data_IF_546373568781
#
_entry.id   IF_546373568781
#
_cell.length_a   1.000
_cell.length_b   1.000
_cell.length_c   1.000
_cell.angle_alpha   90.00
_cell.angle_beta   90.00
_cell.angle_gamma   90.00
#
_symmetry.space_group_name_H-M   'P 1'
#
loop_
_entity.id
_entity.type
_entity.pdbx_description
1 polymer ?
#
# COMPACT_ATOMS: atom_id res chain seq x y z
N UNK A 1 3.56 -32.76 -32.41
CA UNK A 1 2.73 -31.20 -33.20
C UNK A 1 1.49 -31.73 -33.12
N UNK A 2 0.72 -30.92 -32.32
CA UNK A 2 -0.93 -30.33 -32.40
C UNK A 2 -1.08 -29.27 -30.81
N UNK A 3 -1.92 -28.30 -31.65
CA UNK A 3 -1.99 -27.27 -31.05
C UNK A 3 -3.36 -27.21 -30.35
N UNK A 4 -3.56 -26.76 -28.87
CA UNK A 4 -5.75 -26.76 -28.81
C UNK A 4 -5.66 -25.05 -29.01
N UNK A 5 -6.81 -24.95 -29.92
CA UNK A 5 -7.41 -23.85 -30.19
C UNK A 5 -8.22 -22.87 -29.56
N UNK A 6 -7.85 -21.66 -29.21
CA UNK A 6 -9.01 -20.80 -28.33
C UNK A 6 -9.93 -20.25 -29.03
N UNK A 7 -11.17 -20.47 -28.21
CA UNK A 7 -12.81 -19.87 -28.76
C UNK A 7 -12.65 -18.75 -28.16
N UNK A 8 -12.97 -17.70 -29.14
CA UNK A 8 -13.18 -16.28 -28.64
C UNK A 8 -14.72 -16.25 -28.75
N UNK A 9 -15.60 -16.36 -27.60
CA UNK A 9 -17.05 -16.01 -27.74
C UNK A 9 -17.33 -14.42 -27.57
N UNK A 10 -17.68 -13.34 -28.25
CA UNK A 10 -17.94 -12.32 -28.08
C UNK A 10 -18.91 -11.82 -27.89
N UNK A 11 -19.63 -11.50 -26.46
CA UNK A 11 -20.49 -11.18 -26.16
C UNK A 11 -21.03 -9.56 -26.18
N UNK A 12 -22.13 -8.98 -26.61
CA UNK A 12 -22.67 -7.61 -27.08
C UNK A 12 -22.72 -6.81 -25.77
N UNK A 13 -22.09 -6.05 -26.03
CA UNK A 13 -22.90 -5.00 -24.59
C UNK A 13 -23.94 -4.13 -25.03
N UNK A 14 -25.12 -4.48 -24.18
CA UNK A 14 -26.15 -3.46 -23.90
C UNK A 14 -26.42 -2.83 -23.35
N UNK A 15 -26.28 -1.63 -24.05
CA UNK A 15 -26.96 -0.29 -23.51
C UNK A 15 -28.06 -0.07 -23.16
N UNK A 16 -28.35 0.36 -21.85
CA UNK A 16 -29.49 1.36 -20.87
C UNK A 16 -29.01 2.61 -20.77
N UNK A 17 -29.62 3.40 -21.66
CA UNK A 17 -29.88 5.19 -21.95
C UNK A 17 -30.87 5.40 -20.41
N UNK A 18 -30.97 5.84 -19.53
CA UNK A 18 -31.27 6.85 -18.25
C UNK A 18 -30.77 8.44 -18.80
N UNK A 19 -32.06 9.31 -19.31
CA UNK A 19 -31.78 10.35 -19.52
C UNK A 19 -31.86 10.98 -18.11
N UNK A 20 -30.16 11.49 -17.61
CA UNK A 20 -29.76 12.41 -16.31
C UNK A 20 -29.61 14.16 -16.77
N UNK A 21 -30.06 14.95 -16.98
CA UNK A 21 -30.05 16.68 -17.54
C UNK A 21 -28.87 16.88 -17.55
N UNK A 22 -28.43 17.19 -18.87
CA UNK A 22 -27.15 17.88 -18.82
C UNK A 22 -27.15 19.57 -18.38
N UNK A 23 -26.54 20.09 -17.48
CA UNK A 23 -26.29 21.21 -16.97
C UNK A 23 -25.22 21.60 -17.92
N UNK A 24 -25.21 22.33 -18.74
CA UNK A 24 -24.35 23.07 -19.82
C UNK A 24 -23.29 23.55 -19.23
N UNK A 25 -21.95 23.52 -20.23
CA UNK A 25 -20.63 24.03 -19.94
C UNK A 25 -21.24 25.89 -20.06
N UNK A 26 -20.69 25.82 -18.65
CA UNK A 26 -20.21 27.66 -18.98
C UNK A 26 -18.95 27.84 -18.85
N UNK A 27 -18.69 28.45 -20.26
CA UNK A 27 -17.30 29.33 -19.87
C UNK A 27 -16.93 30.42 -18.39
N UNK A 28 -16.28 30.16 -17.81
CA UNK A 28 -16.39 31.19 -16.48
C UNK A 28 -15.01 30.68 -16.24
N UNK A 29 -13.66 32.02 -17.05
CA UNK A 29 -13.22 32.50 -16.27
C UNK A 29 -12.71 33.50 -15.05
N UNK A 30 -12.90 32.82 -13.80
CA UNK A 30 -12.34 33.97 -12.61
C UNK A 30 -12.24 33.12 -11.74
N UNK A 31 -10.60 33.07 -10.98
CA UNK A 31 -9.76 32.32 -9.78
C UNK A 31 -10.62 32.80 -8.90
N UNK A 32 -11.23 31.42 -8.08
CA UNK A 32 -11.74 31.50 -6.94
C UNK A 32 -11.30 30.30 -6.66
N UNK A 33 -9.86 30.25 -6.08
CA UNK A 33 -9.64 28.82 -5.24
C UNK A 33 -10.83 28.34 -4.00
N UNK A 34 -11.36 27.84 -4.51
CA UNK A 34 -12.44 27.56 -3.55
C UNK A 34 -11.65 26.63 -2.41
N UNK A 35 -11.66 27.29 -1.43
CA UNK A 35 -11.54 25.82 -0.21
C UNK A 35 -11.52 24.41 -0.25
N UNK A 36 -9.85 23.69 -1.12
CA UNK A 36 -9.32 22.75 -0.58
C UNK A 36 -8.90 22.70 1.64
N UNK A 37 -10.31 22.02 2.05
CA UNK A 37 -9.36 21.98 3.87
C UNK A 37 -8.25 21.28 3.80
N UNK A 38 -7.38 22.56 4.15
CA UNK A 38 -5.90 21.98 4.62
C UNK A 38 -6.32 21.37 5.61
N UNK A 39 -6.05 20.15 5.77
CA UNK A 39 -5.81 19.21 7.57
C UNK A 39 -4.56 19.70 7.94
N UNK A 40 -4.81 20.76 8.72
CA UNK A 40 -3.87 21.35 9.64
C UNK A 40 -3.22 19.97 10.59
N UNK A 41 -2.29 18.96 9.61
CA UNK A 41 -1.47 18.17 11.22
C UNK A 41 -1.23 18.60 11.93
N UNK A 42 -2.13 18.42 12.97
CA UNK A 42 -1.19 19.04 14.43
C UNK A 42 0.58 18.54 14.52
N UNK A 43 1.52 18.66 14.36
CA UNK A 43 3.06 18.11 14.36
C UNK A 43 2.65 17.69 15.83
N UNK A 44 2.60 16.32 16.15
CA UNK A 44 3.23 15.98 17.67
C UNK A 44 4.58 16.81 17.77
N UNK A 45 4.68 17.10 19.55
CA UNK A 45 5.46 17.96 19.66
C UNK A 45 6.76 17.14 19.79
N UNK A 46 8.29 17.92 19.36
CA UNK A 46 9.20 17.50 19.62
C UNK A 46 10.00 16.54 20.99
N UNK A 47 8.74 16.30 21.69
CA UNK A 47 8.70 15.55 23.36
C UNK A 47 8.47 14.20 22.86
N UNK A 48 7.70 13.71 22.21
CA UNK A 48 7.61 12.52 21.75
C UNK A 48 8.94 11.68 20.80
N UNK A 49 9.72 12.44 19.93
CA UNK A 49 10.58 11.65 19.39
C UNK A 49 11.89 11.57 20.29
N UNK A 50 12.64 12.34 21.41
CA UNK A 50 13.13 12.42 22.38
C UNK A 50 13.25 11.13 23.19
N UNK A 51 11.84 11.00 24.03
CA UNK A 51 11.18 9.52 24.66
C UNK A 51 11.15 8.62 23.43
N UNK A 52 11.11 8.52 22.30
CA UNK A 52 11.13 7.15 21.38
C UNK A 52 12.72 6.70 20.80
N UNK A 53 13.66 7.88 20.83
CA UNK A 53 15.00 7.53 20.87
C UNK A 53 15.56 6.98 22.21
N UNK A 54 15.11 7.22 23.34
CA UNK A 54 15.32 6.10 24.76
C UNK A 54 15.16 5.06 24.75
N UNK A 55 13.65 5.49 24.59
CA UNK A 55 13.29 3.75 24.59
C UNK A 55 13.81 2.28 23.46
N UNK A 56 14.64 3.29 22.35
CA UNK A 56 14.98 2.14 21.69
C UNK A 56 16.11 2.03 21.97
N UNK A 57 16.91 3.09 22.63
CA UNK A 57 18.22 2.56 23.18
C UNK A 57 17.96 1.25 24.59
N UNK A 58 17.35 1.95 25.20
CA UNK A 58 17.01 1.05 26.41
C UNK A 58 16.82 -0.75 25.52
N UNK A 59 15.94 -0.82 24.72
CA UNK A 59 15.21 -1.92 23.96
C UNK A 59 16.58 -2.65 23.58
N UNK A 60 17.23 -2.04 22.85
CA UNK A 60 18.09 -2.39 22.16
C UNK A 60 19.37 -3.29 22.77
N UNK A 61 19.49 -3.13 24.13
CA UNK A 61 20.34 -3.58 25.42
C UNK A 61 19.80 -4.90 25.70
N UNK A 62 18.64 -5.20 25.36
CA UNK A 62 17.72 -6.19 25.98
C UNK A 62 17.76 -7.36 24.42
N UNK A 63 17.81 -6.70 23.29
CA UNK A 63 17.52 -7.42 21.99
C UNK A 63 18.52 -7.15 20.77
N UNK A 64 18.34 -8.06 19.74
CA UNK A 64 19.32 -7.69 18.39
C UNK A 64 17.97 -7.14 17.55
N UNK A 65 16.65 -7.32 17.61
CA UNK A 65 15.65 -6.66 16.75
C UNK A 65 15.21 -5.83 17.65
N UNK A 66 14.60 -4.68 17.47
CA UNK A 66 13.66 -3.54 18.29
C UNK A 66 12.95 -2.82 17.12
N UNK A 67 11.42 -2.90 17.17
CA UNK A 67 10.71 -2.91 16.01
C UNK A 67 10.39 -0.98 16.24
N UNK A 68 10.29 -0.29 15.58
CA UNK A 68 10.02 0.99 15.36
C UNK A 68 9.00 1.13 14.75
N UNK A 69 8.41 1.77 15.12
CA UNK A 69 6.40 1.88 14.60
C UNK A 69 5.91 3.42 14.68
N UNK A 70 5.08 3.56 14.07
CA UNK A 70 4.51 4.89 14.13
C UNK A 70 2.83 4.47 14.05
N UNK A 71 1.96 4.47 15.02
CA UNK A 71 0.42 4.95 14.63
C UNK A 71 -0.08 5.86 13.92
N UNK A 72 -0.80 6.20 12.69
CA UNK A 72 -1.56 7.02 12.04
C UNK A 72 -2.84 6.40 11.94
N UNK A 73 -3.91 7.66 11.56
CA UNK A 73 -5.20 8.11 12.06
C UNK A 73 -5.60 7.90 10.27
N UNK A 74 -6.16 6.47 9.85
CA UNK A 74 -6.61 6.03 8.37
C UNK A 74 -7.80 5.64 8.29
N UNK A 75 -9.03 6.51 8.49
CA UNK A 75 -10.25 5.56 8.05
C UNK A 75 -10.65 5.53 7.15
N UNK A 76 -9.62 6.00 6.25
CA UNK A 76 -10.24 5.85 4.65
C UNK A 76 -9.17 4.87 4.07
N UNK A 77 -7.78 4.82 4.68
CA UNK A 77 -7.26 3.47 4.14
C UNK A 77 -7.92 1.53 4.54
N UNK A 78 -8.23 1.12 2.72
CA UNK A 78 -8.42 0.10 3.14
C UNK A 78 -7.19 -0.96 3.34
N UNK A 79 -7.06 -1.77 3.71
CA UNK A 79 -5.88 -3.09 3.03
C UNK A 79 -5.21 -2.60 2.10
N UNK A 80 -6.36 -2.92 0.78
CA UNK A 80 -5.54 -2.41 -0.69
C UNK A 80 -5.09 -1.73 -0.88
N UNK A 81 -6.14 -0.01 -0.58
CA UNK A 81 -5.18 1.14 -0.65
C UNK A 81 -3.99 1.02 -0.01
N UNK A 82 -4.04 0.52 1.43
CA UNK A 82 -2.61 0.96 2.02
C UNK A 82 -1.36 0.01 1.06
N UNK A 83 -1.72 -1.01 0.31
CA UNK A 83 -0.60 -1.95 -0.14
C UNK A 83 -0.13 -0.86 -1.36
N UNK A 84 -1.37 -0.56 -2.03
CA UNK A 84 -0.82 0.49 -3.27
C UNK A 84 -0.08 1.79 -2.85
N UNK A 85 -0.14 2.38 -1.40
CA UNK A 85 0.31 3.31 -1.23
C UNK A 85 1.94 3.13 -0.87
N UNK A 86 2.27 2.05 -0.76
CA UNK A 86 3.88 1.27 -0.54
C UNK A 86 4.26 0.62 -1.47
N UNK A 87 4.04 0.31 -2.43
CA UNK A 87 4.03 -0.48 -3.84
C UNK A 87 3.85 0.46 -5.05
N UNK A 88 5.13 0.49 -5.45
CA UNK A 88 5.21 1.38 -6.44
C UNK A 88 4.59 1.13 -7.84
N UNK A 89 2.93 1.61 -8.87
CA UNK A 89 2.33 0.84 -10.17
C UNK A 89 3.06 0.12 -10.38
N UNK A 90 4.31 0.95 -11.27
CA UNK A 90 5.50 -0.03 -12.09
C UNK A 90 5.81 -0.84 -11.87
N UNK A 91 5.89 -0.86 -10.63
CA UNK A 91 6.89 -1.86 -10.36
C UNK A 91 6.59 -3.43 -9.55
N UNK A 92 6.00 -4.12 -10.67
CA UNK A 92 5.37 -4.67 -10.40
C UNK A 92 6.08 -6.66 -9.91
N UNK A 93 6.84 -6.15 -10.20
CA UNK A 93 8.07 -7.25 -9.73
C UNK A 93 8.73 -6.97 -8.20
N UNK A 94 8.62 -6.13 -7.87
CA UNK A 94 9.06 -5.55 -6.20
C UNK A 94 8.65 -6.82 -5.08
N UNK A 95 9.24 -7.10 -4.40
CA UNK A 95 8.86 -8.19 -3.35
C UNK A 95 8.00 -7.68 -2.17
N UNK A 96 7.01 -7.86 -2.32
CA UNK A 96 5.50 -7.26 -1.40
C UNK A 96 4.75 -8.56 -1.07
N UNK A 97 4.08 -8.26 0.13
CA UNK A 97 2.64 -9.13 0.24
C UNK A 97 2.04 -8.47 0.76
N UNK A 98 0.44 -8.10 0.85
CA UNK A 98 -0.30 -8.38 1.50
C UNK A 98 -1.48 -9.56 2.05
N UNK A 99 -1.23 -10.08 3.75
CA UNK A 99 -2.22 -10.96 4.31
C UNK A 99 -3.66 -10.39 5.14
N UNK A 100 -4.42 -11.28 4.35
CA UNK A 100 -5.96 -10.59 5.28
C UNK A 100 -6.34 -12.16 5.59
N UNK A 101 -6.91 -12.17 6.78
CA UNK A 101 -7.56 -13.28 7.20
C UNK A 101 -9.42 -12.98 7.29
N UNK A 102 -9.92 -14.14 6.65
CA UNK A 102 -11.53 -13.79 6.91
C UNK A 102 -11.95 -15.47 8.06
N UNK A 103 -12.74 -15.24 8.76
CA UNK A 103 -13.63 -16.35 9.54
C UNK A 103 -15.09 -16.11 9.22
N UNK A 104 -15.29 -17.08 8.92
CA UNK A 104 -16.86 -17.41 8.41
C UNK A 104 -17.51 -16.15 7.71
N UNK A 105 -17.12 -15.29 7.07
CA UNK A 105 -17.96 -14.16 6.05
C UNK A 105 -17.21 -12.80 7.01
N UNK A 106 -16.45 -12.93 7.97
CA UNK A 106 -16.02 -11.29 8.82
C UNK A 106 -14.53 -11.63 7.77
N UNK A 107 -14.05 -10.05 7.59
CA UNK A 107 -12.84 -10.02 7.90
C UNK A 107 -12.26 -9.64 9.06
N UNK A 108 -10.92 -10.39 9.17
CA UNK A 108 -10.16 -10.34 10.07
C UNK A 108 -10.03 -8.76 10.88
N UNK A 109 -9.23 -8.38 12.03
CA UNK A 109 -9.01 -6.96 12.89
C UNK A 109 -8.19 -6.37 12.20
N UNK A 110 -7.15 -7.43 11.70
CA UNK A 110 -5.88 -6.81 11.69
C UNK A 110 -5.86 -7.10 10.05
N UNK A 111 -5.03 -6.57 9.13
CA UNK A 111 -4.06 -6.96 7.86
C UNK A 111 -2.60 -6.87 7.94
N UNK A 112 -2.10 -7.46 7.43
CA UNK A 112 -0.36 -7.35 7.26
C UNK A 112 0.32 -7.21 6.15
N UNK A 113 0.77 -5.69 5.86
CA UNK A 113 1.79 -5.37 4.44
C UNK A 113 2.72 -5.38 4.65
N UNK A 114 3.83 -5.92 3.36
CA UNK A 114 5.26 -5.87 3.81
C UNK A 114 5.27 -5.49 2.10
N UNK A 115 6.60 -4.19 1.96
CA UNK A 115 6.74 -3.95 0.92
C UNK A 115 8.03 -3.72 0.80
N UNK A 116 9.06 -3.86 -0.04
CA UNK A 116 10.27 -4.08 -0.58
C UNK A 116 11.36 -4.66 0.76
N UNK A 117 10.85 -5.73 1.18
CA UNK A 117 12.13 -6.19 2.51
C UNK A 117 13.49 -5.92 2.29
N UNK A 118 14.25 -5.47 2.91
CA UNK A 118 15.76 -6.20 2.79
C UNK A 118 16.19 -6.98 2.18
N UNK A 119 15.86 -7.85 2.97
CA UNK A 119 16.93 -9.78 2.34
C UNK A 119 15.18 -10.55 2.21
N UNK A 120 15.37 -11.38 1.27
CA UNK A 120 14.93 -12.36 0.58
C UNK A 120 15.89 -13.85 0.76
N UNK A 121 15.20 -14.83 1.68
CA UNK A 121 15.71 -16.08 1.84
C UNK A 121 15.25 -17.37 0.96
N UNK A 122 15.68 -17.79 0.26
CA UNK A 122 14.89 -19.20 -0.49
C UNK A 122 15.57 -19.75 -0.65
N UNK A 123 15.06 -20.75 0.08
CA UNK A 123 15.16 -22.89 0.45
C UNK A 123 14.77 -23.57 -0.72
N UNK A 124 15.12 -24.54 -1.54
CA UNK A 124 15.28 -25.30 -2.72
C UNK A 124 15.90 -26.44 -2.44
N UNK A 125 15.66 -27.90 -1.62
CA UNK A 125 16.42 -28.86 -1.61
C UNK A 125 17.12 -28.43 -0.89
N UNK A 126 18.42 -29.11 -0.82
CA UNK A 126 19.33 -28.57 -0.25
C UNK A 126 20.32 -27.17 -0.33
N UNK A 127 19.72 -26.32 -0.85
CA UNK A 127 20.36 -25.14 -1.26
C UNK A 127 19.60 -23.69 -0.91
N UNK A 128 19.97 -23.11 -0.30
CA UNK A 128 19.88 -21.66 0.46
C UNK A 128 20.29 -20.33 -0.16
N UNK A 129 19.36 -19.97 -0.95
CA UNK A 129 20.25 -18.50 -1.82
C UNK A 129 19.38 -17.06 -0.48
N UNK A 130 20.15 -16.33 -0.61
CA UNK A 130 20.09 -15.14 0.08
C UNK A 130 19.86 -13.86 -0.81
N UNK A 131 19.46 -13.13 -0.90
CA UNK A 131 19.50 -12.13 -1.58
C UNK A 131 18.54 -10.98 -0.97
N UNK A 132 20.04 -9.88 -0.73
CA UNK A 132 20.14 -8.89 -0.02
C UNK A 132 19.90 -7.61 -1.31
N UNK A 133 18.64 -6.38 -0.80
CA UNK A 133 18.18 -5.44 -1.79
C UNK A 133 18.61 -3.87 -1.13
N UNK A 134 19.68 -4.37 -0.35
CA UNK A 134 20.85 -3.03 0.39
C UNK A 134 21.16 -2.31 -0.66
N UNK A 135 21.57 -2.57 -1.47
CA UNK A 135 22.40 -2.25 -2.82
C UNK A 135 21.30 -1.35 -3.85
N UNK A 136 19.98 -1.14 -3.93
CA UNK A 136 19.27 -0.40 -4.70
C UNK A 136 19.44 1.48 -4.23
N UNK A 137 19.90 1.79 -3.35
CA UNK A 137 19.84 3.22 -2.75
C UNK A 137 21.16 3.84 -3.25
N UNK A 138 22.38 3.30 -3.96
CA UNK A 138 22.70 4.26 -4.80
C UNK A 138 22.52 5.13 -6.41
N UNK A 139 21.70 5.91 -5.97
CA UNK A 139 21.47 6.67 -7.26
C UNK A 139 20.49 8.00 -6.68
#
# INVERSE_FOLDING_TARGET
MQAPCISRRLVPASQRLSPVPVIGISSRSSTSLACVPRTKCCSLSNQSLANDVKKFEEASKNGNLVPLSKCIFSDQLTPVLAYRCLVKEDDREAPSFLFESVEQNNQGRYSVVGAQPQMEIVAKENKVTIMDHEERCLD
#
